data_IF_357935699182
#
_entry.id   IF_357935699182
#
_cell.length_a   1.000
_cell.length_b   1.000
_cell.length_c   1.000
_cell.angle_alpha   90.00
_cell.angle_beta   90.00
_cell.angle_gamma   90.00
#
_symmetry.space_group_name_H-M   'P 1'
#
loop_
_entity.id
_entity.type
_entity.pdbx_description
1 polymer ?
#
# COMPACT_ATOMS: atom_id res chain seq x y z
N UNK A 1 -9.16 -19.64 56.64
CA UNK A 1 -8.36 -19.54 57.60
C UNK A 1 -6.97 -18.66 57.22
N UNK A 2 -6.78 -17.80 56.71
CA UNK A 2 -6.09 -17.17 57.64
C UNK A 2 -4.49 -16.75 58.14
N UNK A 3 -3.52 -16.03 57.73
CA UNK A 3 -3.82 -14.58 57.46
C UNK A 3 -2.25 -14.01 57.71
N UNK A 4 -2.03 -12.96 56.91
CA UNK A 4 -0.87 -12.03 56.68
C UNK A 4 -0.90 -11.16 58.43
N UNK A 5 0.21 -10.24 58.86
CA UNK A 5 0.66 -9.89 58.42
C UNK A 5 2.16 -9.55 59.20
N UNK A 6 3.21 -8.19 59.23
CA UNK A 6 3.96 -7.28 59.20
C UNK A 6 5.15 -7.13 58.88
N UNK A 7 5.33 -5.76 57.95
CA UNK A 7 5.32 -4.40 58.39
C UNK A 7 7.23 -4.17 58.84
N UNK A 8 7.94 -3.07 58.93
CA UNK A 8 8.16 -2.16 58.58
C UNK A 8 9.78 -1.89 58.68
N UNK A 9 10.39 -1.24 57.95
CA UNK A 9 11.06 0.31 58.17
C UNK A 9 11.63 0.83 57.48
N UNK A 10 11.87 1.47 56.41
CA UNK A 10 11.97 3.55 57.11
C UNK A 10 13.55 3.86 57.05
N UNK A 11 14.05 4.31 56.43
CA UNK A 11 14.59 5.51 56.67
C UNK A 11 15.50 5.94 55.38
N UNK A 12 15.77 7.62 55.09
CA UNK A 12 15.50 8.39 54.95
C UNK A 12 16.14 9.21 54.31
N UNK A 13 15.31 10.60 53.85
CA UNK A 13 15.84 11.73 52.89
C UNK A 13 16.73 12.50 53.39
N UNK A 14 17.54 13.29 52.88
CA UNK A 14 17.84 15.13 53.32
C UNK A 14 17.18 15.44 52.02
N UNK A 15 16.27 16.45 52.34
CA UNK A 15 16.05 18.00 51.44
C UNK A 15 17.01 19.13 52.58
N UNK A 16 16.60 20.66 51.46
CA UNK A 16 17.27 21.72 51.69
C UNK A 16 17.22 22.45 50.23
N UNK A 17 17.04 22.73 49.57
CA UNK A 17 16.21 24.56 49.79
C UNK A 17 17.36 25.28 50.54
N UNK A 18 17.24 26.92 49.75
CA UNK A 18 17.01 27.67 48.85
C UNK A 18 17.33 28.82 48.52
N UNK A 19 17.40 29.55 47.19
CA UNK A 19 16.58 30.99 47.41
C UNK A 19 17.63 31.90 46.54
N UNK A 20 16.97 32.48 45.68
CA UNK A 20 17.71 34.37 45.56
C UNK A 20 17.79 34.79 44.31
N UNK A 21 16.36 35.68 43.85
CA UNK A 21 16.02 36.66 42.70
C UNK A 21 17.13 37.65 42.37
N UNK A 22 17.32 37.80 41.19
CA UNK A 22 17.30 39.48 40.79
C UNK A 22 17.55 39.61 39.44
N UNK A 23 16.56 40.53 38.95
CA UNK A 23 15.95 41.05 37.80
C UNK A 23 16.85 42.75 37.50
N UNK A 24 16.96 42.64 36.44
CA UNK A 24 16.96 44.01 35.75
C UNK A 24 18.00 44.29 34.69
N UNK A 25 17.47 44.84 33.41
CA UNK A 25 18.55 46.03 32.69
C UNK A 25 18.48 46.02 31.21
N UNK A 26 17.62 46.10 30.18
CA UNK A 26 18.13 46.41 28.99
C UNK A 26 18.81 47.81 28.57
N UNK A 27 19.51 47.57 27.77
CA UNK A 27 19.85 48.52 26.19
C UNK A 27 20.59 48.00 25.37
N UNK A 28 20.22 47.97 24.08
CA UNK A 28 21.11 48.18 22.71
C UNK A 28 21.35 49.72 22.28
N UNK A 29 22.10 50.00 21.04
CA UNK A 29 22.41 49.49 19.70
C UNK A 29 24.22 49.42 19.66
N UNK A 30 24.59 49.20 18.50
CA UNK A 30 25.22 49.45 17.25
C UNK A 30 25.52 48.56 16.20
N UNK A 31 25.83 49.37 15.01
CA UNK A 31 25.34 48.50 13.64
C UNK A 31 26.68 48.08 13.17
N UNK A 32 27.40 46.96 12.48
CA UNK A 32 28.17 46.83 11.62
C UNK A 32 28.21 46.30 10.16
N UNK A 33 28.01 47.52 9.61
CA UNK A 33 28.26 47.03 7.73
C UNK A 33 28.08 45.77 7.21
N UNK A 34 27.32 46.05 6.16
CA UNK A 34 27.45 45.20 4.46
C UNK A 34 28.65 44.84 4.01
N UNK A 35 28.61 43.40 3.50
CA UNK A 35 29.62 43.13 2.32
C UNK A 35 29.39 42.48 1.74
N UNK A 36 29.44 42.83 0.32
CA UNK A 36 29.32 42.64 -0.76
C UNK A 36 30.31 41.20 -1.13
N UNK A 37 29.51 40.11 -1.44
CA UNK A 37 30.16 38.96 -2.82
C UNK A 37 30.25 39.07 -4.06
N UNK A 38 30.87 39.95 -4.67
CA UNK A 38 31.60 39.48 -6.33
C UNK A 38 31.16 38.40 -7.07
N UNK A 39 30.65 39.12 -7.76
CA UNK A 39 30.16 38.22 -9.35
C UNK A 39 31.66 38.19 -10.10
N UNK A 40 31.17 36.69 -10.29
CA UNK A 40 32.53 36.15 -11.18
C UNK A 40 31.61 35.57 -12.73
N UNK A 41 32.40 36.59 -13.43
CA UNK A 41 31.97 35.92 -15.10
C UNK A 41 32.82 34.67 -15.45
N UNK A 42 32.64 33.93 -15.77
CA UNK A 42 33.62 33.10 -16.87
C UNK A 42 32.68 32.02 -17.81
N UNK A 43 32.81 32.50 -18.96
CA UNK A 43 32.68 31.48 -20.09
C UNK A 43 32.16 30.34 -21.02
N UNK A 44 31.92 30.89 -21.61
CA UNK A 44 30.73 29.50 -22.54
C UNK A 44 32.00 28.57 -23.11
N UNK A 45 32.14 27.58 -22.83
CA UNK A 45 33.24 26.54 -23.63
C UNK A 45 31.75 25.57 -24.11
N UNK A 46 32.62 25.73 -25.67
CA UNK A 46 32.02 24.86 -26.75
C UNK A 46 32.29 23.43 -27.21
N UNK A 47 31.39 22.46 -26.65
CA UNK A 47 32.03 21.23 -26.93
C UNK A 47 30.87 20.16 -27.05
N UNK A 48 30.86 19.91 -28.67
CA UNK A 48 30.60 18.89 -29.25
C UNK A 48 29.17 17.86 -28.82
N UNK A 49 27.86 18.46 -29.42
CA UNK A 49 26.93 17.27 -29.51
C UNK A 49 27.39 16.12 -30.25
N UNK A 50 27.52 14.75 -29.79
CA UNK A 50 27.66 13.81 -30.46
C UNK A 50 26.22 13.45 -30.74
N UNK A 51 25.85 13.57 -32.20
CA UNK A 51 24.02 12.80 -32.43
C UNK A 51 24.31 11.61 -32.78
N UNK A 52 24.02 10.74 -32.37
CA UNK A 52 23.67 8.90 -32.37
C UNK A 52 22.58 9.03 -33.21
N UNK A 53 22.32 8.61 -34.54
CA UNK A 53 21.06 8.43 -35.35
C UNK A 53 20.48 7.74 -34.49
N UNK A 54 18.94 7.72 -34.35
CA UNK A 54 18.24 6.54 -34.11
C UNK A 54 18.40 5.50 -35.16
N UNK A 55 18.29 4.08 -34.43
CA UNK A 55 17.82 2.77 -35.21
C UNK A 55 16.30 3.00 -35.80
N UNK A 56 16.19 2.71 -36.28
CA UNK A 56 14.81 2.24 -36.53
C UNK A 56 14.46 0.86 -36.37
N UNK A 57 13.77 0.99 -35.11
CA UNK A 57 12.41 -0.07 -35.02
C UNK A 57 11.74 0.10 -35.48
N UNK A 58 11.59 -1.42 -36.28
CA UNK A 58 9.88 -1.55 -36.91
C UNK A 58 8.90 -1.70 -35.91
N UNK A 59 7.93 -0.98 -35.73
CA UNK A 59 6.62 -1.18 -35.25
C UNK A 59 5.58 -1.86 -36.13
N UNK A 60 5.45 -3.48 -35.97
CA UNK A 60 4.60 -4.08 -36.19
C UNK A 60 2.81 -3.34 -35.79
N UNK A 61 2.25 -2.24 -36.70
CA UNK A 61 1.03 -1.72 -36.61
C UNK A 61 0.11 -2.79 -37.15
N UNK A 62 -0.47 -3.68 -36.49
CA UNK A 62 -2.22 -4.11 -36.58
C UNK A 62 -3.08 -3.27 -37.30
N UNK A 63 -3.72 -2.67 -38.72
CA UNK A 63 -4.46 -2.12 -38.76
C UNK A 63 -5.35 -3.05 -40.10
N UNK A 64 -6.74 -2.38 -40.25
CA UNK A 64 -8.18 -2.90 -40.60
C UNK A 64 -7.87 -3.58 -41.79
N UNK A 65 -8.71 -4.57 -41.91
CA UNK A 65 -8.86 -4.89 -43.15
C UNK A 65 -10.63 -4.71 -43.77
N UNK A 66 -10.74 -3.56 -44.56
CA UNK A 66 -11.98 -3.40 -45.16
C UNK A 66 -11.95 -3.81 -46.60
N UNK A 67 -12.64 -4.72 -47.10
CA UNK A 67 -13.18 -5.13 -48.48
C UNK A 67 -14.89 -4.86 -48.46
N UNK A 68 -14.94 -4.03 -49.86
CA UNK A 68 -16.63 -4.21 -50.51
C UNK A 68 -16.32 -4.78 -51.54
N UNK A 69 -18.23 -4.95 -51.48
CA UNK A 69 -18.06 -5.94 -53.00
C UNK A 69 -19.88 -5.61 -53.03
N UNK A 70 -20.17 -5.02 -53.30
CA UNK A 70 -21.90 -4.64 -53.97
C UNK A 70 -22.73 -5.87 -54.16
N UNK A 71 -23.77 -5.97 -53.99
CA UNK A 71 -25.03 -5.57 -54.76
C UNK A 71 -26.23 -6.00 -54.20
N UNK A 72 -27.24 -4.72 -54.32
CA UNK A 72 -28.65 -4.92 -54.66
C UNK A 72 -29.83 -6.10 -54.41
N UNK A 73 -30.76 -5.66 -53.24
CA UNK A 73 -31.83 -6.29 -53.53
C UNK A 73 -32.91 -6.26 -52.06
N UNK A 74 -33.72 -5.16 -52.39
CA UNK A 74 -35.24 -5.26 -52.28
C UNK A 74 -35.70 -5.91 -50.90
N UNK A 75 -36.52 -5.47 -49.81
CA UNK A 75 -37.68 -5.94 -49.57
C UNK A 75 -37.87 -7.26 -49.50
N UNK A 76 -38.28 -7.67 -48.13
CA UNK A 76 -39.83 -7.66 -46.93
C UNK A 76 -40.12 -8.49 -46.04
N UNK A 77 -40.43 -7.94 -45.02
CA UNK A 77 -41.14 -8.48 -43.92
C UNK A 77 -41.42 -10.06 -43.78
N UNK A 78 -41.79 -10.32 -42.47
CA UNK A 78 -41.75 -11.42 -42.36
C UNK A 78 -43.42 -12.31 -42.01
N UNK A 79 -43.29 -13.77 -41.95
CA UNK A 79 -44.22 -14.50 -41.73
C UNK A 79 -43.91 -15.64 -40.39
N UNK A 80 -44.49 -15.78 -39.69
CA UNK A 80 -45.09 -17.01 -38.57
C UNK A 80 -45.70 -18.32 -38.70
N UNK A 81 -45.55 -19.14 -37.58
CA UNK A 81 -46.29 -20.19 -37.10
C UNK A 81 -45.82 -21.45 -38.02
N UNK A 82 -46.18 -22.60 -37.20
CA UNK A 82 -46.51 -23.04 -36.11
C UNK A 82 -46.44 -24.72 -35.76
N UNK A 83 -46.95 -25.48 -34.85
CA UNK A 83 -46.00 -26.77 -34.32
C UNK A 83 -46.76 -28.11 -34.79
N UNK A 84 -45.92 -28.94 -34.57
CA UNK A 84 -46.75 -30.78 -34.69
C UNK A 84 -45.82 -31.54 -33.94
N UNK A 85 -46.65 -32.22 -32.87
CA UNK A 85 -45.66 -32.85 -32.08
C UNK A 85 -45.17 -34.49 -33.29
N UNK A 86 -44.69 -35.22 -33.08
CA UNK A 86 -44.47 -36.85 -33.23
C UNK A 86 -43.00 -37.13 -32.54
N UNK A 87 -43.19 -38.14 -31.63
CA UNK A 87 -41.77 -38.72 -30.80
C UNK A 87 -41.66 -40.03 -32.07
N UNK A 88 -40.98 -40.47 -32.16
CA UNK A 88 -40.22 -42.43 -32.77
C UNK A 88 -38.64 -41.94 -32.99
N UNK A 89 -37.48 -42.46 -32.55
CA UNK A 89 -37.45 -43.62 -31.70
C UNK A 89 -35.52 -43.94 -31.55
N UNK A 90 -35.23 -44.20 -30.68
CA UNK A 90 -33.67 -43.96 -30.08
C UNK A 90 -32.78 -45.09 -30.41
N UNK A 91 -32.91 -45.75 -31.45
CA UNK A 91 -31.93 -47.24 -31.62
C UNK A 91 -30.59 -46.93 -33.13
N UNK A 92 -31.06 -46.34 -33.88
CA UNK A 92 -29.91 -46.34 -35.07
C UNK A 92 -29.18 -45.41 -35.10
N UNK A 93 -28.73 -44.49 -34.24
CA UNK A 93 -27.38 -43.33 -34.14
C UNK A 93 -26.30 -44.13 -33.49
N UNK A 94 -26.45 -45.02 -32.29
CA UNK A 94 -25.04 -45.46 -31.90
C UNK A 94 -24.41 -46.26 -32.27
N UNK A 95 -24.09 -46.78 -33.54
CA UNK A 95 -22.66 -47.68 -33.68
C UNK A 95 -21.99 -46.85 -35.18
N UNK A 96 -22.43 -46.17 -35.07
CA UNK A 96 -21.30 -45.59 -36.50
C UNK A 96 -20.19 -44.55 -35.98
N UNK A 97 -20.39 -43.65 -34.44
CA UNK A 97 -19.21 -42.84 -34.57
C UNK A 97 -18.63 -43.63 -32.93
N UNK A 98 -18.21 -44.92 -33.10
CA UNK A 98 -17.90 -45.74 -32.18
C UNK A 98 -16.31 -46.22 -32.64
N UNK A 99 -16.59 -46.23 -33.69
CA UNK A 99 -15.11 -46.93 -34.98
C UNK A 99 -14.10 -46.09 -35.20
N UNK A 100 -14.27 -44.31 -35.94
CA UNK A 100 -13.30 -43.75 -36.23
C UNK A 100 -12.64 -42.48 -34.66
N UNK A 101 -13.01 -42.80 -33.45
CA UNK A 101 -12.31 -42.39 -32.52
C UNK A 101 -11.99 -43.39 -31.92
N UNK A 102 -11.01 -44.47 -32.41
CA UNK A 102 -10.69 -45.53 -31.46
C UNK A 102 -9.20 -45.58 -31.94
N UNK A 103 -9.17 -45.24 -33.74
CA UNK A 103 -7.55 -45.46 -34.14
C UNK A 103 -6.91 -44.26 -34.51
N UNK A 104 -7.23 -43.23 -33.92
CA UNK A 104 -6.30 -41.62 -33.80
C UNK A 104 -5.84 -41.70 -32.55
N UNK A 105 -6.46 -42.73 -31.18
CA UNK A 105 -5.73 -42.52 -29.97
C UNK A 105 -4.74 -43.25 -29.58
N UNK A 106 -4.15 -43.97 -30.53
CA UNK A 106 -3.10 -45.03 -29.96
C UNK A 106 -1.88 -44.54 -30.55
N UNK A 107 -1.49 -44.38 -31.78
CA UNK A 107 -0.30 -43.63 -32.53
C UNK A 107 0.18 -42.24 -32.19
N UNK A 108 -0.59 -41.71 -31.15
CA UNK A 108 -0.60 -40.12 -30.45
C UNK A 108 -0.36 -40.56 -29.03
N UNK A 109 -0.27 -41.61 -28.76
CA UNK A 109 0.29 -41.92 -27.13
C UNK A 109 1.49 -42.72 -26.59
N UNK A 110 2.26 -43.19 -27.18
CA UNK A 110 3.68 -43.38 -27.93
C UNK A 110 4.77 -41.77 -27.93
N UNK A 111 3.96 -40.81 -29.21
CA UNK A 111 4.65 -39.72 -29.01
C UNK A 111 4.63 -39.01 -27.47
N UNK A 112 3.41 -38.93 -27.15
CA UNK A 112 3.01 -37.94 -25.82
C UNK A 112 3.86 -38.31 -24.67
N UNK A 113 4.58 -39.53 -24.25
CA UNK A 113 4.75 -40.12 -23.34
C UNK A 113 5.98 -39.55 -23.55
N UNK A 114 6.85 -38.99 -24.11
CA UNK A 114 8.08 -38.73 -23.96
C UNK A 114 8.01 -37.41 -23.50
N UNK A 115 7.15 -36.34 -23.79
CA UNK A 115 7.38 -35.00 -23.63
C UNK A 115 6.21 -34.18 -22.53
N UNK A 116 5.88 -34.93 -21.37
CA UNK A 116 5.24 -34.57 -19.92
C UNK A 116 6.58 -34.81 -19.30
N UNK A 117 7.44 -33.63 -19.78
CA UNK A 117 8.17 -32.83 -18.42
C UNK A 117 7.16 -31.71 -18.00
N UNK A 118 6.69 -31.48 -16.41
CA UNK A 118 5.98 -30.73 -15.90
C UNK A 118 6.33 -29.34 -16.01
N UNK A 119 5.86 -28.45 -16.58
CA UNK A 119 6.77 -27.18 -16.67
C UNK A 119 7.13 -26.31 -16.17
N UNK A 120 6.94 -27.25 -14.59
CA UNK A 120 7.14 -26.23 -13.37
C UNK A 120 8.10 -27.52 -12.64
N UNK A 121 9.20 -28.06 -13.10
CA UNK A 121 9.97 -28.44 -11.67
C UNK A 121 10.94 -27.62 -11.50
N UNK A 122 10.90 -27.06 -10.40
CA UNK A 122 11.90 -25.84 -9.75
C UNK A 122 13.41 -26.00 -10.76
N UNK A 123 14.09 -25.24 -10.97
CA UNK A 123 15.60 -25.37 -11.59
C UNK A 123 16.32 -25.96 -10.79
N UNK A 124 16.50 -26.29 -9.84
CA UNK A 124 16.95 -26.96 -8.69
C UNK A 124 16.42 -28.51 -8.54
N UNK A 125 15.67 -28.96 -9.27
CA UNK A 125 15.11 -30.17 -9.04
C UNK A 125 15.31 -30.98 -10.77
N UNK A 126 15.49 -30.13 -11.53
CA UNK A 126 16.37 -30.63 -12.95
C UNK A 126 17.74 -30.50 -13.12
N UNK A 127 18.37 -29.78 -11.60
CA UNK A 127 19.75 -29.97 -11.48
C UNK A 127 20.46 -30.76 -11.28
N UNK A 128 19.34 -31.79 -10.36
CA UNK A 128 19.70 -32.76 -8.98
C UNK A 128 20.84 -32.56 -8.16
N UNK A 129 20.92 -31.26 -7.22
CA UNK A 129 21.43 -31.08 -6.62
C UNK A 129 21.02 -31.50 -5.18
N UNK A 130 22.19 -31.80 -4.96
CA UNK A 130 21.62 -33.05 -2.87
C UNK A 130 21.61 -31.53 -2.37
N UNK A 131 20.36 -31.40 -2.23
CA UNK A 131 20.09 -30.32 -0.93
C UNK A 131 19.28 -30.90 0.69
N UNK A 132 20.19 -30.29 1.46
CA UNK A 132 20.28 -30.95 3.00
C UNK A 132 18.44 -30.60 3.50
N UNK A 133 18.10 -29.41 2.99
CA UNK A 133 16.29 -28.95 3.50
C UNK A 133 16.02 -29.38 2.36
N UNK A 134 14.49 -29.55 2.17
CA UNK A 134 13.60 -29.54 1.31
C UNK A 134 13.29 -27.62 1.40
N UNK A 135 12.84 -27.29 0.12
CA UNK A 135 12.25 -26.06 -0.22
C UNK A 135 10.68 -26.67 -0.71
N UNK A 136 10.17 -25.52 -0.39
CA UNK A 136 8.38 -25.18 -0.13
C UNK A 136 8.19 -23.97 -0.68
N UNK A 137 7.72 -24.26 -1.83
CA UNK A 137 6.92 -22.85 -2.64
C UNK A 137 5.43 -23.01 -2.06
N UNK A 138 5.18 -21.73 -1.55
CA UNK A 138 3.82 -21.13 -0.85
C UNK A 138 3.32 -20.30 -2.19
N UNK A 139 2.05 -19.90 -2.55
CA UNK A 139 1.49 -19.51 -3.42
C UNK A 139 0.16 -18.63 -2.64
N UNK A 140 0.00 -17.51 -2.19
CA UNK A 140 -0.73 -16.71 -1.64
C UNK A 140 -1.57 -16.32 -3.04
N UNK A 141 -2.89 -16.24 -2.63
CA UNK A 141 -3.71 -15.70 -3.76
C UNK A 141 -4.58 -14.37 -3.38
N UNK A 142 -3.97 -13.37 -1.93
CA UNK A 142 -4.57 -12.52 -1.49
C UNK A 142 -4.04 -11.44 -0.79
N UNK A 143 -2.73 -11.62 -1.58
CA UNK A 143 -1.80 -10.65 -0.82
C UNK A 143 -2.08 -8.98 -0.72
N UNK A 144 -2.86 -8.92 -1.44
CA UNK A 144 -3.02 -7.30 -1.57
C UNK A 144 -4.24 -6.73 -1.31
N UNK A 145 -4.97 -7.66 -0.27
CA UNK A 145 -6.29 -7.54 -0.09
C UNK A 145 -6.28 -7.97 1.92
N UNK A 146 -6.85 -9.10 1.92
CA UNK A 146 -7.29 -9.49 3.81
C UNK A 146 -6.39 -10.70 4.31
N UNK A 147 -5.25 -10.93 3.28
CA UNK A 147 -4.34 -12.21 3.46
C UNK A 147 -5.19 -13.77 4.16
N UNK A 148 -6.34 -13.80 3.78
CA UNK A 148 -6.83 -14.77 4.33
C UNK A 148 -6.45 -16.45 3.28
N UNK A 149 -5.91 -16.57 2.72
CA UNK A 149 -4.76 -17.42 1.65
C UNK A 149 -3.82 -17.86 3.13
N UNK A 150 -3.02 -16.69 3.66
CA UNK A 150 -1.95 -16.94 4.84
C UNK A 150 -2.31 -17.93 5.95
N UNK A 151 -3.85 -17.02 6.70
CA UNK A 151 -4.44 -17.59 7.75
C UNK A 151 -4.38 -18.63 7.53
N UNK A 152 -5.18 -19.49 6.54
CA UNK A 152 -5.87 -20.48 6.06
C UNK A 152 -4.53 -21.43 6.19
N UNK A 153 -3.54 -20.86 5.27
CA UNK A 153 -2.79 -21.50 5.11
C UNK A 153 -1.81 -22.01 6.57
N UNK A 154 -1.77 -21.12 7.13
CA UNK A 154 -1.06 -21.38 8.80
C UNK A 154 -2.36 -22.13 9.77
N UNK A 155 -3.49 -22.37 9.56
CA UNK A 155 -4.31 -23.15 10.07
C UNK A 155 -4.24 -24.37 9.87
N UNK A 156 -3.80 -24.70 8.67
CA UNK A 156 -3.84 -25.83 7.95
C UNK A 156 -2.90 -26.93 7.89
N UNK A 157 -1.70 -26.40 7.66
CA UNK A 157 -0.33 -26.67 7.32
C UNK A 157 0.45 -26.64 8.61
N UNK A 158 0.77 -27.79 9.48
CA UNK A 158 1.62 -27.72 10.32
C UNK A 158 2.99 -27.35 10.69
N UNK A 159 3.74 -27.76 9.50
CA UNK A 159 4.64 -27.43 9.15
C UNK A 159 5.28 -25.63 9.05
N UNK A 160 6.48 -24.81 9.72
CA UNK A 160 6.76 -23.71 9.07
C UNK A 160 8.07 -23.73 8.95
N UNK A 161 8.73 -22.83 8.30
CA UNK A 161 9.83 -22.89 7.69
C UNK A 161 10.82 -22.44 8.43
N UNK A 162 12.19 -23.38 8.50
CA UNK A 162 13.31 -22.79 9.20
C UNK A 162 13.61 -21.46 9.12
N UNK A 163 13.24 -21.13 7.53
CA UNK A 163 13.60 -19.65 7.46
C UNK A 163 12.68 -19.41 5.76
N UNK A 164 12.95 -18.35 5.73
CA UNK A 164 12.22 -18.13 3.95
C UNK A 164 12.69 -16.68 3.18
N UNK A 165 12.23 -16.75 2.10
CA UNK A 165 11.62 -15.40 1.91
C UNK A 165 10.98 -14.94 0.95
N UNK A 166 9.99 -13.66 1.00
CA UNK A 166 9.36 -13.33 0.07
C UNK A 166 9.55 -12.45 -1.06
N UNK A 167 9.25 -12.75 -2.77
CA UNK A 167 10.26 -12.26 -3.34
C UNK A 167 9.42 -11.04 -3.39
N UNK A 168 9.15 -9.89 -2.94
CA UNK A 168 7.98 -8.80 -2.79
C UNK A 168 8.33 -7.72 -2.53
N UNK A 169 9.92 -7.43 -2.68
CA UNK A 169 10.52 -6.22 -1.99
C UNK A 169 11.42 -5.24 -2.47
N UNK A 170 12.54 -4.87 -2.63
CA UNK A 170 13.86 -4.28 -2.92
C UNK A 170 14.98 -4.72 -2.55
N UNK A 171 15.65 -4.73 -3.07
CA UNK A 171 17.30 -5.26 -3.10
C UNK A 171 17.84 -4.41 -2.13
N UNK A 172 18.94 -4.57 -1.00
CA UNK A 172 19.45 -6.24 -1.34
C UNK A 172 18.65 -7.40 -0.04
N UNK A 173 17.82 -6.78 0.67
CA UNK A 173 16.54 -7.48 1.22
C UNK A 173 16.27 -6.78 2.42
N UNK A 174 14.84 -6.87 3.03
CA UNK A 174 14.15 -6.15 3.94
C UNK A 174 14.25 -7.08 4.64
N UNK A 175 14.75 -6.97 6.17
CA UNK A 175 14.89 -7.63 7.24
C UNK A 175 14.14 -6.94 8.17
N UNK A 176 13.43 -5.74 8.20
CA UNK A 176 12.10 -5.45 9.37
C UNK A 176 11.14 -4.53 8.33
N UNK A 177 9.85 -4.71 8.92
CA UNK A 177 8.39 -4.24 8.90
C UNK A 177 7.91 -3.88 9.60
N UNK A 178 7.83 -2.08 9.75
CA UNK A 178 6.78 -1.81 10.74
C UNK A 178 5.34 -2.16 11.21
N UNK A 179 5.02 -1.66 12.29
CA UNK A 179 3.86 -2.40 12.35
C UNK A 179 2.61 -1.69 11.67
N UNK A 180 1.58 -2.45 11.47
CA UNK A 180 0.49 -1.56 10.72
C UNK A 180 -0.67 -1.32 11.06
N UNK A 181 -1.16 -0.53 11.80
CA UNK A 181 -2.59 -0.27 12.03
C UNK A 181 -3.64 0.55 11.47
N UNK A 182 -4.56 -0.29 11.67
CA UNK A 182 -5.77 0.66 11.40
C UNK A 182 -6.82 1.05 12.27
N UNK A 183 -6.96 2.78 12.49
CA UNK A 183 -7.11 3.08 13.41
C UNK A 183 -8.99 3.62 13.43
N UNK A 184 -9.79 2.96 14.00
CA UNK A 184 -11.47 3.39 13.34
C UNK A 184 -11.98 4.54 14.19
N UNK A 185 -11.73 6.16 13.97
CA UNK A 185 -12.34 6.64 15.21
C UNK A 185 -13.32 7.07 14.43
N UNK A 186 -14.39 7.58 15.22
CA UNK A 186 -15.81 7.68 15.39
C UNK A 186 -16.07 9.19 16.18
N UNK A 187 -17.28 9.94 15.99
CA UNK A 187 -17.90 10.84 17.18
C UNK A 187 -18.99 11.13 16.22
N UNK A 188 -19.97 11.09 17.42
CA UNK A 188 -21.45 11.61 17.12
C UNK A 188 -21.50 12.74 17.04
N UNK A 189 -22.46 13.40 16.17
CA UNK A 189 -22.98 14.71 15.94
C UNK A 189 -24.30 14.90 16.44
N UNK A 190 -24.42 15.77 17.12
CA UNK A 190 -26.23 16.22 17.01
C UNK A 190 -26.53 17.65 17.10
N UNK A 191 -26.51 18.16 15.46
CA UNK A 191 -26.86 19.54 15.16
C UNK A 191 -28.35 19.28 14.55
N UNK A 192 -28.54 20.54 14.95
CA UNK A 192 -30.37 20.78 14.57
C UNK A 192 -30.44 20.44 13.18
N UNK A 193 -31.72 19.90 12.17
CA UNK A 193 -31.32 20.12 10.44
C UNK A 193 -31.84 21.53 10.04
N UNK A 194 -32.37 22.62 11.45
CA UNK A 194 -32.78 23.66 10.78
C UNK A 194 -31.84 24.94 9.99
N UNK A 195 -30.71 24.49 10.31
CA UNK A 195 -29.02 25.54 9.80
C UNK A 195 -28.85 24.62 9.10
N UNK A 196 -27.62 25.89 8.43
CA UNK A 196 -26.84 25.54 7.01
C UNK A 196 -25.77 24.51 7.75
N UNK A 197 -25.47 23.55 7.28
CA UNK A 197 -24.62 22.64 7.72
C UNK A 197 -24.24 21.52 6.58
N UNK A 198 -23.07 20.72 6.70
CA UNK A 198 -22.83 19.64 5.88
C UNK A 198 -23.76 18.93 6.19
N UNK A 199 -24.49 18.02 4.90
CA UNK A 199 -25.74 17.07 5.42
C UNK A 199 -25.43 15.79 5.39
N UNK A 200 -24.03 15.23 4.69
CA UNK A 200 -22.88 13.72 4.42
C UNK A 200 -21.48 14.74 3.96
N UNK A 201 -20.43 13.74 3.84
CA UNK A 201 -19.44 13.74 3.55
C UNK A 201 -19.20 12.53 2.79
N UNK A 202 -18.15 12.25 2.08
CA UNK A 202 -17.24 11.01 2.09
C UNK A 202 -16.21 10.92 1.11
N UNK A 203 -15.11 10.53 1.61
CA UNK A 203 -13.86 10.28 0.64
C UNK A 203 -12.69 9.17 1.25
N UNK A 204 -12.55 9.12 -0.15
CA UNK A 204 -10.86 6.78 0.24
C UNK A 204 -12.10 6.05 0.33
N UNK A 205 -11.83 4.94 -0.33
CA UNK A 205 -12.48 3.45 -0.49
C UNK A 205 -11.49 2.87 0.40
N UNK A 206 -10.45 2.23 0.78
CA UNK A 206 -9.15 1.80 1.32
C UNK A 206 -8.37 2.30 2.25
N UNK A 207 -8.08 2.11 3.21
CA UNK A 207 -6.92 3.14 4.74
C UNK A 207 -5.94 2.89 3.91
N UNK A 208 -5.68 1.69 3.15
CA UNK A 208 -3.64 2.37 2.89
C UNK A 208 -3.52 2.75 1.60
N UNK A 209 -4.35 3.54 1.48
CA UNK A 209 -4.39 4.75 -0.22
C UNK A 209 -4.68 5.97 0.44
N UNK A 210 -3.38 6.83 -0.01
CA UNK A 210 -3.85 8.24 0.06
C UNK A 210 -5.56 8.70 -0.97
N UNK A 211 -6.95 9.32 -0.49
CA UNK A 211 -7.80 9.45 -1.46
C UNK A 211 -7.80 10.86 -2.16
N UNK A 212 -7.83 10.43 -3.34
CA UNK A 212 -7.64 10.85 -4.85
C UNK A 212 -9.04 11.42 -5.22
N UNK A 213 -10.25 11.28 -4.47
CA UNK A 213 -11.62 11.55 -5.06
C UNK A 213 -12.35 11.64 -3.11
N UNK A 214 -13.13 12.89 -3.32
CA UNK A 214 -14.22 13.37 -2.17
C UNK A 214 -15.21 13.79 -2.69
N UNK A 215 -16.43 13.67 -1.86
CA UNK A 215 -17.43 14.77 -2.15
C UNK A 215 -18.17 14.87 -0.84
N UNK A 216 -18.85 16.29 -0.65
CA UNK A 216 -19.77 16.45 0.36
C UNK A 216 -20.51 17.47 -0.10
N UNK A 217 -22.14 17.23 0.48
CA UNK A 217 -23.41 18.32 0.41
C UNK A 217 -23.58 19.05 1.24
N UNK A 218 -23.53 20.37 1.24
CA UNK A 218 -24.30 21.16 2.06
C UNK A 218 -25.61 22.05 1.83
N UNK A 219 -26.33 22.23 2.60
CA UNK A 219 -27.40 22.25 2.55
C UNK A 219 -28.05 24.20 2.57
N UNK A 220 -26.70 24.50 1.79
CA UNK A 220 -27.43 26.24 1.23
C UNK A 220 -28.10 26.12 0.04
N UNK A 221 -28.54 27.64 0.26
CA UNK A 221 -29.89 27.85 -1.06
C UNK A 221 -29.22 28.57 -2.11
N UNK A 222 -27.60 29.12 -1.76
CA UNK A 222 -27.02 30.09 -2.97
C UNK A 222 -25.05 29.62 -2.71
N UNK A 223 -24.68 29.30 -3.55
CA UNK A 223 -22.84 28.50 -3.80
C UNK A 223 -22.32 29.54 -3.17
N UNK A 224 -21.68 28.86 -2.20
CA UNK A 224 -20.38 30.01 -1.34
C UNK A 224 -19.67 30.46 -2.24
N UNK A 225 -19.48 31.82 -1.91
CA UNK A 225 -18.31 32.33 -2.46
C UNK A 225 -17.39 32.40 -1.93
N UNK A 226 -16.53 31.46 -2.24
CA UNK A 226 -14.93 32.12 -1.28
C UNK A 226 -14.27 31.62 -2.45
N UNK A 227 -12.96 31.68 -1.79
CA UNK A 227 -11.49 30.91 -2.60
C UNK A 227 -11.34 29.60 -2.61
N UNK A 228 -11.26 28.63 -3.79
CA UNK A 228 -11.37 26.75 -2.94
C UNK A 228 -10.12 26.62 -3.48
N UNK A 229 -9.22 25.30 -3.10
CA UNK A 229 -7.91 24.64 -3.22
C UNK A 229 -8.05 24.21 -4.90
N UNK A 230 -7.07 24.47 -4.98
CA UNK A 230 -7.02 23.74 -6.67
C UNK A 230 -8.01 22.42 -6.67
N UNK A 231 -8.40 21.95 -7.88
CA UNK A 231 -9.17 20.77 -7.98
C UNK A 231 -10.47 20.50 -6.88
N UNK A 232 -10.82 21.40 -6.15
CA UNK A 232 -12.19 21.66 -5.62
C UNK A 232 -13.20 22.66 -6.33
N UNK A 233 -14.76 22.24 -6.48
CA UNK A 233 -15.70 22.87 -7.31
C UNK A 233 -16.69 22.57 -6.44
N UNK A 234 -17.76 23.69 -6.70
CA UNK A 234 -19.14 23.28 -6.42
C UNK A 234 -20.40 23.00 -7.74
N UNK A 235 -21.25 22.16 -7.35
CA UNK A 235 -21.82 21.64 -8.27
C UNK A 235 -23.34 22.07 -7.71
N UNK A 236 -24.30 22.44 -8.41
CA UNK A 236 -25.83 22.76 -7.63
C UNK A 236 -26.48 21.25 -7.37
N UNK A 237 -27.31 20.68 -6.58
CA UNK A 237 -28.01 19.83 -5.99
C UNK A 237 -29.17 20.52 -6.12
N UNK A 238 -30.57 19.27 -6.23
CA UNK A 238 -32.02 20.21 -6.16
C UNK A 238 -31.77 20.05 -3.94
N UNK A 239 -31.32 19.63 -3.32
CA UNK A 239 -30.92 19.80 -1.83
C UNK A 239 -30.25 20.50 -1.24
N UNK A 240 -29.03 21.70 -2.08
CA UNK A 240 -27.79 22.23 -1.91
C UNK A 240 -26.93 22.56 -3.03
N UNK A 241 -26.18 22.85 -1.79
CA UNK A 241 -24.68 22.55 -3.40
C UNK A 241 -23.82 21.44 -2.80
N UNK A 242 -23.30 20.82 -4.04
CA UNK A 242 -22.53 19.36 -4.04
C UNK A 242 -21.25 19.95 -3.98
N UNK A 243 -19.96 19.87 -3.36
CA UNK A 243 -18.77 20.13 -3.46
C UNK A 243 -17.63 18.88 -3.93
N UNK A 244 -17.11 18.76 -4.63
CA UNK A 244 -16.12 17.88 -4.91
C UNK A 244 -14.89 18.43 -4.53
N UNK A 245 -13.50 17.42 -4.59
CA UNK A 245 -12.57 17.79 -4.27
C UNK A 245 -11.65 16.22 -5.16
N UNK A 246 -10.88 16.87 -5.98
CA UNK A 246 -9.89 15.81 -6.72
C UNK A 246 -8.54 16.02 -5.91
N UNK A 247 -7.98 14.68 -5.89
CA UNK A 247 -6.32 14.56 -4.69
C UNK A 247 -5.45 13.89 -6.26
N UNK A 248 -4.31 13.17 -5.45
CA UNK A 248 -3.82 12.54 -6.02
C UNK A 248 -3.47 11.05 -5.33
N UNK A 249 -3.92 10.09 -5.67
CA UNK A 249 -3.54 8.36 -4.96
C UNK A 249 -2.12 8.48 -4.95
N UNK A 250 -1.83 7.91 -3.59
CA UNK A 250 -0.59 7.50 -3.10
C UNK A 250 -0.49 6.38 -2.42
N UNK A 251 0.67 5.29 -2.37
CA UNK A 251 0.15 4.02 -0.85
C UNK A 251 0.31 4.88 0.31
N UNK A 252 -0.06 4.36 1.09
CA UNK A 252 -0.69 5.14 2.65
C UNK A 252 0.49 4.72 3.80
N UNK A 253 1.61 4.30 3.25
CA UNK A 253 3.06 4.50 3.82
C UNK A 253 3.90 5.34 3.53
N UNK A 254 3.35 6.00 2.25
CA UNK A 254 4.44 7.15 2.09
C UNK A 254 2.85 8.74 1.40
N UNK A 255 2.14 8.53 2.19
CA UNK A 255 1.67 9.27 2.10
C UNK A 255 1.44 10.74 1.75
N UNK A 256 2.52 11.69 1.72
CA UNK A 256 3.97 12.97 1.18
C UNK A 256 3.33 12.29 -0.03
N UNK A 257 3.77 11.37 -1.15
CA UNK A 257 3.34 11.41 -2.50
C UNK A 257 2.44 11.21 -3.02
N UNK A 258 1.30 11.68 -2.39
CA UNK A 258 -0.14 11.76 -2.81
C UNK A 258 -0.46 13.51 -2.70
N UNK A 259 -1.76 13.74 -3.04
CA UNK A 259 -2.54 14.92 -2.09
C UNK A 259 -3.92 14.31 -1.58
N UNK A 260 -4.26 14.44 -0.68
CA UNK A 260 -5.20 13.82 0.08
C UNK A 260 -6.40 14.74 -0.23
N UNK A 261 -7.40 13.88 -1.14
CA UNK A 261 -8.52 15.08 -1.48
C UNK A 261 -9.66 15.41 0.01
N UNK A 262 -9.68 14.46 0.89
CA UNK A 262 -10.49 14.93 2.26
C UNK A 262 -9.81 16.24 2.73
N UNK A 263 -8.37 15.99 3.04
CA UNK A 263 -7.83 17.35 3.13
C UNK A 263 -8.27 18.87 2.74
N UNK A 264 -8.23 18.73 0.92
CA UNK A 264 -8.56 19.58 0.04
C UNK A 264 -10.21 19.96 0.32
N UNK A 265 -11.12 18.89 0.53
CA UNK A 265 -12.46 19.47 1.17
C UNK A 265 -12.79 19.98 2.36
N UNK A 266 -11.86 19.67 3.23
CA UNK A 266 -12.16 20.35 4.73
C UNK A 266 -11.28 21.57 4.40
N UNK A 267 -10.55 21.67 4.08
CA UNK A 267 -10.27 23.09 3.46
C UNK A 267 -10.85 23.68 3.32
N UNK A 268 -11.78 23.01 1.90
CA UNK A 268 -12.81 23.97 1.05
C UNK A 268 -13.78 24.63 1.92
N UNK A 269 -14.46 23.64 3.33
CA UNK A 269 -15.26 23.99 3.80
C UNK A 269 -15.04 24.53 4.97
N UNK A 270 -13.94 24.55 5.31
CA UNK A 270 -13.25 25.34 6.36
C UNK A 270 -13.87 26.75 7.28
N UNK A 271 -13.81 27.83 5.69
CA UNK A 271 -14.04 29.29 5.43
C UNK A 271 -15.45 29.30 5.69
N UNK A 272 -16.40 28.13 5.55
CA UNK A 272 -17.97 28.77 5.69
C UNK A 272 -18.23 28.87 7.26
N UNK A 273 -17.51 28.46 8.24
CA UNK A 273 -17.90 29.03 9.84
C UNK A 273 -18.63 28.05 10.08
N UNK A 274 -19.04 26.50 9.34
CA UNK A 274 -20.63 25.81 9.75
C UNK A 274 -20.06 25.56 10.82
N UNK A 275 -21.51 25.08 11.71
CA UNK A 275 -21.85 24.37 13.42
C UNK A 275 -21.00 23.08 12.99
N UNK A 276 -20.55 22.69 12.29
CA UNK A 276 -19.61 21.63 11.66
C UNK A 276 -17.63 21.46 12.20
N UNK A 277 -17.72 23.09 11.61
CA UNK A 277 -16.36 23.07 12.30
C UNK A 277 -15.75 23.14 13.74
N UNK A 278 -16.62 23.48 14.81
CA UNK A 278 -16.42 23.64 16.09
C UNK A 278 -16.51 21.74 16.49
N UNK A 279 -17.53 21.15 16.15
CA UNK A 279 -17.81 19.52 16.37
C UNK A 279 -16.75 18.33 15.64
N UNK A 280 -16.08 18.70 14.31
CA UNK A 280 -15.53 17.82 13.94
C UNK A 280 -14.71 17.91 13.03
N UNK A 281 -15.30 19.34 11.76
CA UNK A 281 -14.14 19.24 10.82
C UNK A 281 -12.79 19.92 11.33
N UNK A 282 -12.91 20.80 12.09
CA UNK A 282 -11.61 21.49 12.23
C UNK A 282 -10.57 20.56 12.94
N UNK A 283 -11.06 19.31 13.59
CA UNK A 283 -10.22 18.40 14.25
C UNK A 283 -9.40 17.72 13.43
N UNK A 284 -10.66 16.85 12.74
CA UNK A 284 -10.16 16.23 11.19
C UNK A 284 -9.16 16.73 10.11
N UNK A 285 -9.59 18.15 9.91
CA UNK A 285 -8.36 18.95 8.95
C UNK A 285 -7.06 18.77 9.75
N UNK A 286 -7.02 19.11 11.02
CA UNK A 286 -5.85 19.12 11.67
C UNK A 286 -5.26 17.59 11.50
N UNK A 287 -5.86 16.71 11.80
CA UNK A 287 -5.17 15.24 11.52
C UNK A 287 -5.07 14.94 10.34
N UNK A 288 -5.49 15.63 8.86
CA UNK A 288 -5.38 15.02 8.13
C UNK A 288 -4.15 16.16 7.28
N UNK A 289 -3.86 17.30 7.54
CA UNK A 289 -2.61 17.23 7.24
C UNK A 289 -1.41 16.94 7.97
N UNK A 290 -1.46 15.98 9.07
CA UNK A 290 -0.22 14.99 9.65
C UNK A 290 -0.28 14.08 9.09
N UNK A 291 1.47 13.79 8.65
CA UNK A 291 1.53 12.47 8.20
C UNK A 291 2.30 11.37 9.15
N UNK A 292 2.82 12.42 9.94
CA UNK A 292 4.02 11.59 10.91
C UNK A 292 3.37 10.93 11.85
N UNK A 293 2.23 11.51 12.24
CA UNK A 293 1.03 11.26 13.84
C UNK A 293 0.63 12.59 14.73
N UNK A 294 1.77 13.69 14.73
CA UNK A 294 1.73 14.46 15.39
C UNK A 294 0.27 15.22 15.86
N UNK A 295 -0.29 15.47 14.88
CA UNK A 295 -1.65 15.70 15.35
C UNK A 295 -3.06 15.05 15.45
N UNK A 296 -2.76 13.42 15.78
CA UNK A 296 -3.05 12.75 16.90
C UNK A 296 -2.04 12.23 17.80
N UNK A 297 -1.33 12.72 18.02
CA UNK A 297 -0.66 12.45 19.65
C UNK A 297 0.24 11.24 19.46
N UNK A 298 0.64 10.86 18.38
CA UNK A 298 1.12 9.29 18.19
C UNK A 298 2.76 9.46 17.83
N UNK A 299 3.10 10.44 17.07
CA UNK A 299 4.87 10.85 16.77
C UNK A 299 5.51 9.93 17.29
N UNK A 300 6.30 8.67 16.95
CA UNK A 300 7.57 8.07 16.85
C UNK A 300 8.42 7.88 16.27
N UNK A 301 9.20 8.05 16.42
CA UNK A 301 10.43 7.05 15.52
C UNK A 301 11.91 6.09 16.35
N UNK A 302 12.31 5.19 15.70
CA UNK A 302 12.68 4.53 15.96
C UNK A 302 14.42 4.70 15.24
N UNK A 303 15.59 4.23 15.46
CA UNK A 303 16.75 3.81 14.36
C UNK A 303 16.63 2.98 13.72
N UNK A 304 15.66 2.06 13.44
CA UNK A 304 15.86 1.26 12.70
C UNK A 304 15.06 0.99 11.91
N UNK A 305 13.53 1.78 11.88
CA UNK A 305 12.94 1.77 11.12
C UNK A 305 12.26 3.39 10.46
N UNK A 306 12.80 4.30 11.38
CA UNK A 306 12.25 5.49 11.19
C UNK A 306 11.25 5.89 11.78
N UNK A 307 10.69 7.24 10.93
CA UNK A 307 9.27 7.75 11.81
C UNK A 307 8.65 7.07 11.80
N UNK A 308 7.06 6.89 12.42
CA UNK A 308 5.75 6.71 12.30
C UNK A 308 5.16 7.67 10.78
N UNK A 309 4.35 6.69 10.01
CA UNK A 309 3.33 7.62 9.11
C UNK A 309 2.21 6.99 9.55
N UNK A 310 0.93 8.42 8.79
CA UNK A 310 0.17 8.46 8.94
C UNK A 310 -0.99 9.03 7.79
N UNK A 311 -1.82 8.07 7.43
CA UNK A 311 -2.48 8.05 6.32
C UNK A 311 -4.15 8.38 6.89
N UNK A 312 -4.82 9.39 6.60
CA UNK A 312 -6.08 9.62 6.54
C UNK A 312 -6.60 8.76 5.36
N UNK A 313 -6.97 7.53 5.40
CA UNK A 313 -7.19 6.75 3.67
C UNK A 313 -9.06 6.75 3.68
N UNK A 314 -9.82 6.92 4.83
CA UNK A 314 -11.28 6.64 4.65
C UNK A 314 -11.79 7.76 5.51
N UNK A 315 -12.73 8.75 4.78
CA UNK A 315 -13.15 10.02 5.62
C UNK A 315 -15.00 9.49 5.13
N UNK A 316 -15.97 9.45 6.13
CA UNK A 316 -17.22 9.65 6.05
C UNK A 316 -18.16 10.39 7.34
N UNK A 317 -19.11 11.18 6.48
CA UNK A 317 -20.11 11.71 7.51
C UNK A 317 -21.32 11.37 7.20
N UNK A 318 -22.03 10.91 7.90
CA UNK A 318 -24.14 10.43 7.69
C UNK A 318 -25.30 11.61 7.63
N UNK A 319 -24.04 13.17 8.94
CA UNK A 319 -24.88 14.35 9.05
C UNK A 319 -25.44 13.58 10.87
N UNK A 320 -24.70 12.55 11.21
CA UNK A 320 -25.09 12.19 12.91
C UNK A 320 -23.80 11.65 13.00
N UNK A 321 -23.06 11.05 12.45
CA UNK A 321 -21.66 10.36 12.36
C UNK A 321 -20.72 10.10 11.94
N UNK A 322 -19.46 11.54 12.40
CA UNK A 322 -18.45 11.04 11.80
C UNK A 322 -17.46 9.75 11.76
N UNK A 323 -16.93 9.53 11.09
CA UNK A 323 -15.58 8.40 11.10
C UNK A 323 -14.68 8.39 9.82
N UNK A 324 -13.60 8.19 10.83
CA UNK A 324 -12.23 8.15 9.95
C UNK A 324 -11.26 6.78 10.27
N UNK A 325 -10.91 6.20 8.85
CA UNK A 325 -9.89 5.33 8.93
C UNK A 325 -8.40 5.69 8.72
N UNK A 326 -7.56 5.86 10.14
CA UNK A 326 -6.08 6.10 10.25
C UNK A 326 -5.35 4.68 9.59
N UNK A 327 -4.52 4.82 8.57
CA UNK A 327 -3.80 3.86 8.38
C UNK A 327 -2.43 4.46 8.72
N UNK A 328 -1.58 3.63 9.95
CA UNK A 328 -0.80 3.90 10.32
C UNK A 328 0.49 3.02 10.67
N UNK A 329 2.16 3.58 10.35
CA UNK A 329 2.90 2.62 9.73
C UNK A 329 4.05 3.18 11.15
N UNK A 330 3.91 2.16 11.84
CA UNK A 330 4.50 2.13 13.17
C UNK A 330 5.77 1.63 13.60
N UNK A 331 6.74 2.36 14.26
CA UNK A 331 8.16 2.08 14.03
C UNK A 331 8.39 0.60 14.99
N UNK A 332 9.30 -0.45 14.50
CA UNK A 332 9.77 -1.59 14.83
C UNK A 332 9.59 -1.90 16.32
N UNK A 333 10.18 -0.67 17.20
CA UNK A 333 10.31 -0.89 17.96
C UNK A 333 9.56 -0.55 19.23
N UNK A 334 8.23 -0.77 18.80
CA UNK A 334 6.87 0.48 19.51
C UNK A 334 6.43 -0.75 19.80
N UNK A 335 5.08 -0.67 20.77
CA UNK A 335 3.89 -1.60 20.61
C UNK A 335 2.80 -0.69 20.24
N UNK A 336 1.64 -1.95 20.11
CA UNK A 336 0.33 -1.24 20.02
C UNK A 336 -0.48 -0.81 21.01
N UNK A 337 -0.10 -1.37 22.26
CA UNK A 337 -0.42 -0.68 23.50
C UNK A 337 0.23 0.78 23.76
N UNK A 338 1.26 0.95 23.32
CA UNK A 338 1.86 2.22 23.79
C UNK A 338 1.48 3.04 22.77
N UNK A 339 1.38 2.66 21.80
CA UNK A 339 0.39 3.74 20.43
C UNK A 339 -0.66 4.14 20.96
N UNK A 340 -2.07 3.00 21.26
CA UNK A 340 -3.19 3.52 22.28
C UNK A 340 -3.00 4.53 23.62
N UNK A 341 -1.71 4.12 24.38
CA UNK A 341 -1.90 4.81 25.16
C UNK A 341 -1.43 6.62 25.06
N UNK A 342 -0.65 6.84 24.42
CA UNK A 342 -0.61 7.78 23.90
C UNK A 342 -1.47 8.49 22.90
N UNK A 343 -2.69 7.99 21.92
CA UNK A 343 -3.90 8.31 21.30
C UNK A 343 -4.77 8.48 22.35
N UNK A 344 -4.50 7.86 23.49
CA UNK A 344 -6.18 8.03 24.56
C UNK A 344 -6.23 9.66 24.85
N UNK A 345 -5.15 10.47 25.03
CA UNK A 345 -5.85 11.87 25.23
C UNK A 345 -6.18 12.46 24.59
N UNK A 346 -5.73 12.46 23.47
CA UNK A 346 -5.95 13.16 22.30
C UNK A 346 -7.87 12.94 21.88
N UNK A 347 -7.95 11.16 21.92
CA UNK A 347 -9.72 10.97 22.15
C UNK A 347 -10.63 11.84 22.93
N UNK A 348 -10.01 12.10 24.49
CA UNK A 348 -10.78 12.48 25.36
C UNK A 348 -10.86 13.79 25.05
N UNK A 349 -9.71 14.96 24.35
CA UNK A 349 -9.83 16.00 24.13
C UNK A 349 -10.94 16.49 23.24
N UNK A 350 -10.73 15.72 22.33
CA UNK A 350 -11.45 15.67 21.00
C UNK A 350 -12.97 15.17 20.95
N UNK A 351 -13.05 14.23 21.38
CA UNK A 351 -14.48 13.89 22.01
C UNK A 351 -15.13 12.42 21.10
N UNK A 352 -13.45 12.09 20.03
CA UNK A 352 -13.78 10.96 19.22
C UNK A 352 -13.44 9.72 20.08
N UNK A 353 -14.01 8.42 19.97
CA UNK A 353 -14.03 7.00 20.54
C UNK A 353 -13.14 6.37 19.25
N UNK A 354 -12.09 5.69 19.51
CA UNK A 354 -11.92 4.15 18.97
C UNK A 354 -12.43 3.20 18.66
N UNK A 355 -13.24 2.98 17.76
CA UNK A 355 -14.47 1.81 17.69
C UNK A 355 -13.91 0.75 17.19
N UNK A 356 -12.45 0.67 16.55
CA UNK A 356 -12.23 -0.59 16.37
C UNK A 356 -10.77 -0.66 15.45
N UNK A 357 -9.83 -1.68 16.23
CA UNK A 357 -8.60 -1.61 15.55
C UNK A 357 -8.36 -2.72 14.84
N UNK A 358 -8.17 -2.62 13.38
CA UNK A 358 -7.21 -3.84 12.77
C UNK A 358 -5.80 -3.25 13.14
N UNK A 359 -5.03 -4.54 13.40
CA UNK A 359 -3.59 -4.20 13.48
C UNK A 359 -2.66 -5.44 13.15
N UNK A 360 -1.62 -5.41 12.35
CA UNK A 360 -0.73 -6.64 12.03
C UNK A 360 0.86 -5.98 12.67
N UNK A 361 1.53 -6.50 13.87
CA UNK A 361 2.69 -6.33 14.25
C UNK A 361 3.72 -5.87 13.35
N UNK A 362 4.63 -5.38 14.00
CA UNK A 362 6.19 -5.65 13.32
C UNK A 362 6.76 -6.38 13.12
N UNK A 363 7.63 -6.93 11.52
CA UNK A 363 8.20 -7.66 11.93
C UNK A 363 9.76 -7.66 11.67
N UNK A 364 10.17 -8.64 12.46
CA UNK A 364 11.89 -7.99 12.11
C UNK A 364 12.84 -9.35 12.37
N UNK A 365 13.87 -9.69 11.72
CA UNK A 365 14.85 -10.30 11.74
C UNK A 365 16.28 -9.30 11.91
N UNK A 366 17.15 -9.81 12.84
CA UNK A 366 18.44 -9.56 13.02
C UNK A 366 19.57 -9.79 11.91
N UNK A 367 20.35 -8.79 11.48
CA UNK A 367 20.66 -8.41 10.56
C UNK A 367 21.57 -9.75 10.25
N UNK A 368 22.19 -9.72 11.80
CA UNK A 368 23.64 -11.08 11.57
C UNK A 368 23.22 -12.22 11.71
N UNK A 369 21.73 -12.66 11.33
CA UNK A 369 21.20 -14.24 11.21
C UNK A 369 21.60 -14.57 10.29
N UNK A 370 22.21 -15.67 9.59
CA UNK A 370 23.43 -16.41 8.70
C UNK A 370 22.75 -16.55 7.99
N UNK A 371 21.28 -16.48 7.35
CA UNK A 371 20.76 -16.49 6.45
C UNK A 371 20.51 -15.39 5.46
N UNK A 372 20.36 -14.18 6.39
CA UNK A 372 20.55 -12.80 5.54
C UNK A 372 21.87 -12.65 5.45
N UNK A 373 22.75 -13.24 6.16
CA UNK A 373 24.15 -12.64 5.64
C UNK A 373 24.29 -13.42 4.29
N UNK A 374 23.95 -14.57 4.27
CA UNK A 374 23.93 -15.24 3.01
C UNK A 374 23.53 -15.17 1.77
N UNK A 375 22.14 -14.34 2.02
CA UNK A 375 21.35 -13.56 1.10
C UNK A 375 22.24 -12.59 0.17
N UNK A 376 22.50 -11.84 1.18
CA UNK A 376 23.36 -10.22 0.90
C UNK A 376 24.59 -10.78 0.33
N UNK A 377 25.74 -11.94 0.64
CA UNK A 377 26.54 -12.05 -0.14
C UNK A 377 26.66 -12.41 -1.32
N UNK A 378 25.09 -13.57 -1.76
CA UNK A 378 24.86 -13.86 -3.30
C UNK A 378 24.42 -12.64 -4.19
N UNK A 379 23.71 -11.61 -3.32
CA UNK A 379 23.53 -10.60 -4.16
C UNK A 379 24.44 -9.58 -4.38
N UNK A 380 25.40 -9.14 -3.73
CA UNK A 380 26.74 -8.59 -4.04
C UNK A 380 27.48 -9.30 -5.10
N UNK A 381 27.55 -11.03 -4.82
CA UNK A 381 28.10 -11.67 -5.80
C UNK A 381 27.41 -11.27 -7.41
N UNK A 382 26.30 -11.25 -7.37
CA UNK A 382 25.60 -11.66 -8.64
C UNK A 382 25.36 -10.20 -9.50
N UNK A 383 25.76 -9.03 -8.47
CA UNK A 383 24.86 -7.70 -9.15
C UNK A 383 26.07 -6.71 -8.84
N UNK A 384 27.69 -6.93 -8.44
CA UNK A 384 28.62 -6.38 -8.16
C UNK A 384 28.21 -5.20 -6.93
N UNK A 385 26.52 -5.06 -6.85
CA UNK A 385 26.26 -3.96 -5.37
C UNK A 385 26.87 -3.98 -4.25
N UNK A 386 28.02 -3.35 -3.84
CA UNK A 386 28.72 -3.11 -2.38
C UNK A 386 28.02 -2.09 -2.15
N UNK A 387 27.34 -0.95 -2.60
CA UNK A 387 27.17 -0.06 -2.05
C UNK A 387 25.57 0.04 -1.36
N UNK A 388 24.32 -0.50 -1.97
CA UNK A 388 23.04 -0.92 -1.11
C UNK A 388 23.24 -1.27 0.00
N UNK A 389 22.71 -0.96 0.97
CA UNK A 389 22.34 -1.30 2.75
C UNK A 389 21.10 -2.08 2.34
N UNK A 390 21.07 -3.35 3.54
CA UNK A 390 19.55 -3.73 3.83
C UNK A 390 18.64 -2.85 4.38
N UNK A 391 17.46 -2.68 4.09
CA UNK A 391 16.75 -2.25 4.77
C UNK A 391 15.44 -2.61 5.38
N UNK A 392 14.34 -1.28 6.41
CA UNK A 392 13.52 -1.62 6.47
C UNK A 392 12.30 -1.28 6.32
N UNK A 393 10.95 -1.01 5.49
CA UNK A 393 10.33 -0.65 5.06
C UNK A 393 9.14 -0.18 5.95
N UNK A 394 7.86 0.49 5.27
CA UNK A 394 6.62 0.83 5.81
C UNK A 394 5.58 -0.06 5.46
N UNK A 395 5.72 -0.99 4.06
CA UNK A 395 5.15 -1.87 3.64
C UNK A 395 4.76 -3.43 4.04
N UNK A 396 4.25 -4.05 3.93
CA UNK A 396 3.79 -5.37 4.38
C UNK A 396 4.30 -6.14 3.09
N UNK A 397 4.72 -7.35 3.30
CA UNK A 397 4.77 -8.86 2.43
C UNK A 397 4.76 -10.23 3.24
N UNK A 398 4.33 -10.97 2.75
CA UNK A 398 4.56 -12.14 3.08
C UNK A 398 5.37 -12.64 4.46
N UNK A 399 6.49 -12.06 3.92
CA UNK A 399 7.69 -11.94 5.37
C UNK A 399 6.88 -12.25 6.12
N UNK A 400 6.27 -11.58 6.65
CA UNK A 400 6.24 -10.73 8.40
C UNK A 400 5.26 -12.29 8.94
N UNK A 401 4.20 -13.09 7.99
CA UNK A 401 3.41 -14.18 8.43
C UNK A 401 3.94 -15.13 9.72
N UNK A 402 5.55 -15.18 9.21
CA UNK A 402 6.42 -16.41 10.28
C UNK A 402 7.98 -15.06 10.42
N UNK A 403 8.43 -15.79 11.85
CA UNK A 403 9.27 -14.65 12.34
C UNK A 403 10.27 -14.81 11.55
N UNK A 404 10.76 -16.21 10.51
CA UNK A 404 12.29 -16.37 10.26
C UNK A 404 12.23 -15.83 9.09
N UNK A 405 11.24 -14.99 8.25
CA UNK A 405 11.24 -14.62 6.77
C UNK A 405 11.23 -13.46 6.53
N UNK A 406 12.08 -13.07 5.05
CA UNK A 406 12.73 -11.76 5.17
C UNK A 406 12.29 -11.09 3.88
N UNK A 407 11.66 -10.12 3.16
CA UNK A 407 11.45 -9.71 2.09
C UNK A 407 13.00 -9.59 0.89
N UNK A 408 12.81 -10.00 -0.04
CA UNK A 408 13.75 -9.98 -1.13
C UNK A 408 13.47 -8.68 -2.05
N UNK A 409 14.07 -8.73 -3.33
CA UNK A 409 14.13 -7.73 -4.45
C UNK A 409 13.47 -8.27 -5.45
N UNK A 410 12.16 -7.99 -5.74
CA UNK A 410 11.14 -8.40 -7.18
C UNK A 410 12.04 -7.66 -8.23
N UNK A 411 12.59 -6.54 -8.87
CA UNK A 411 13.21 -6.06 -9.99
C UNK A 411 14.07 -4.91 -9.53
N UNK A 412 14.88 -4.35 -10.60
CA UNK A 412 15.93 -3.78 -10.77
C UNK A 412 16.07 -2.73 -11.55
N UNK A 413 16.29 -1.64 -11.30
CA UNK A 413 16.63 -0.73 -11.98
C UNK A 413 15.91 -0.39 -13.27
N UNK A 414 15.53 0.19 -13.79
CA UNK A 414 14.34 0.42 -15.01
C UNK A 414 13.29 -0.53 -15.20
N UNK A 415 13.38 -1.00 -14.45
CA UNK A 415 11.94 -1.93 -14.36
C UNK A 415 10.75 -0.77 -13.92
N UNK A 416 9.35 -1.45 -14.17
CA UNK A 416 8.44 -0.33 -14.12
C UNK A 416 8.08 -0.90 -12.51
N UNK A 417 7.55 0.46 -11.96
CA UNK A 417 6.50 0.31 -10.60
C UNK A 417 5.72 -0.37 -10.53
N UNK A 418 5.56 -1.45 -9.59
CA UNK A 418 4.21 -2.48 -9.42
C UNK A 418 3.27 -1.21 -8.66
N UNK A 419 2.01 -1.76 -8.94
CA UNK A 419 1.03 -0.91 -8.76
C UNK A 419 0.46 0.42 -9.76
N UNK A 420 1.19 0.95 -10.84
CA UNK A 420 1.00 1.95 -11.54
C UNK A 420 0.78 1.27 -13.02
N UNK A 421 0.25 2.48 -14.03
CA UNK A 421 0.03 1.81 -15.03
C UNK A 421 1.31 1.70 -15.90
N UNK A 422 1.19 0.57 -16.80
CA UNK A 422 2.66 0.40 -17.54
C UNK A 422 3.64 -0.54 -16.29
N UNK A 423 3.11 -0.75 -15.87
CA UNK A 423 4.05 -1.91 -14.61
C UNK A 423 4.32 -3.28 -15.66
N UNK A 424 5.74 -3.26 -15.25
CA UNK A 424 6.11 -4.25 -16.28
C UNK A 424 7.81 -4.31 -15.68
N UNK A 425 8.25 -5.61 -16.40
CA UNK A 425 9.48 -6.29 -15.79
C UNK A 425 10.20 -6.20 -17.22
N UNK A 426 11.79 -5.75 -16.80
CA UNK A 426 12.61 -6.22 -18.22
C UNK A 426 12.89 -7.68 -18.46
N UNK A 427 12.89 -8.29 -19.41
CA UNK A 427 13.23 -9.47 -19.37
C UNK A 427 14.60 -9.82 -19.24
N UNK A 428 15.40 -9.12 -19.25
CA UNK A 428 16.93 -9.41 -18.31
C UNK A 428 17.15 -9.24 -16.92
N UNK A 429 16.55 -8.54 -16.52
CA UNK A 429 16.14 -8.60 -15.20
C UNK A 429 14.87 -9.97 -14.32
N UNK A 430 14.34 -10.34 -15.69
CA UNK A 430 13.50 -11.67 -15.15
C UNK A 430 14.50 -12.92 -14.56
N UNK A 431 15.96 -12.74 -16.13
CA UNK A 431 16.38 -13.76 -15.63
C UNK A 431 17.27 -13.60 -14.77
N UNK A 432 17.96 -12.25 -14.70
CA UNK A 432 18.56 -12.20 -13.57
C UNK A 432 17.92 -12.74 -11.93
N UNK A 433 17.05 -12.40 -11.88
CA UNK A 433 16.01 -12.52 -10.59
C UNK A 433 15.80 -14.05 -10.61
N UNK A 434 16.18 -14.89 -11.95
CA UNK A 434 15.67 -16.21 -11.74
C UNK A 434 17.26 -16.77 -11.00
N UNK A 435 18.14 -16.47 -11.43
CA UNK A 435 19.27 -17.10 -11.52
C UNK A 435 19.83 -17.21 -10.07
N UNK A 436 19.87 -15.67 -9.30
CA UNK A 436 19.86 -15.20 -7.97
C UNK A 436 18.83 -16.17 -7.22
N UNK A 437 17.95 -15.85 -7.43
CA UNK A 437 16.88 -16.94 -6.51
C UNK A 437 17.08 -18.04 -6.05
N UNK A 438 17.35 -19.03 -7.44
CA UNK A 438 17.74 -20.14 -7.62
C UNK A 438 19.13 -20.64 -6.93
N UNK A 439 20.26 -19.72 -6.72
CA UNK A 439 21.65 -19.76 -6.02
C UNK A 439 21.10 -19.47 -4.45
N UNK A 440 20.13 -18.43 -3.87
CA UNK A 440 19.66 -18.19 -2.86
C UNK A 440 18.65 -19.41 -2.27
N UNK A 441 18.10 -20.06 -2.99
CA UNK A 441 16.87 -21.29 -2.61
C UNK A 441 17.92 -22.67 -2.26
N UNK A 442 19.40 -22.63 -2.89
CA UNK A 442 20.16 -23.76 -2.89
C UNK A 442 21.45 -23.30 -1.94
N UNK A 443 21.65 -22.51 -1.56
CA UNK A 443 22.61 -22.06 -0.34
C UNK A 443 21.82 -22.13 0.88
N UNK A 444 20.60 -21.50 0.76
CA UNK A 444 19.78 -21.80 2.11
C UNK A 444 19.33 -22.92 1.99
N UNK A 445 18.85 -23.83 1.56
CA UNK A 445 18.96 -25.23 1.96
C UNK A 445 19.68 -26.48 2.50
N UNK A 446 21.25 -25.40 2.51
CA UNK A 446 22.26 -26.41 2.04
C UNK A 446 23.02 -25.91 3.89
N UNK A 447 22.63 -24.21 4.38
CA UNK A 447 23.00 -23.65 5.36
C UNK A 447 23.14 -24.55 6.66
#
# INVERSE_FOLDING_TARGET
MGGNPYRRDDCRFPTAAAGGEHTLGARPPCPLRQGRPRRARYRAGTGRAVQYAPARLRWLRLRPGNRHGQRNGRLTQPYRCGPSRHRLDKTTVRRAHRKRLYLCTRRNRQQRRNHRKPLCRAPLQELDIPLKRRVRLIIGCDEESRWECMQHYLTHEPERPVWGISPDAGWPLIYGEKGIVNLFLQKQVSLPNTIVRIQWARGGERPNMVPDYTEALVNCTVQPAHPLPEGAQWQPDPNGWKLIAHGKAAHGSHPEGGINAVTRLLEALQPLQLPDNEHWLDTILAWSRSHDGTALGIDYQDELSGKLTSNLGVFEYNGTQVRCVFNIRYPITWSLDALKEQLQPTLERTGFELSEIRHTPPHYVPLQTPFLQTILRLYREETGDLQSQPATMGGGTYARVMPNLVAIGAAFEGDGNAHEPDERIAIDSLKKLVRLYARILEELANL
#
